data_IF_428547010646
#
_entry.id   IF_428547010646
#
_cell.length_a   1.000
_cell.length_b   1.000
_cell.length_c   1.000
_cell.angle_alpha   90.00
_cell.angle_beta   90.00
_cell.angle_gamma   90.00
#
_symmetry.space_group_name_H-M   'P 1'
#
loop_
_entity.id
_entity.type
_entity.pdbx_description
1 polymer ?
#
# COMPACT_ATOMS: atom_id res chain seq x y z
N UNK A 1 -29.43 -28.39 -7.40
CA UNK A 1 -28.49 -28.04 -6.56
C UNK A 1 -27.78 -27.20 -7.17
N UNK A 2 -27.65 -26.45 -6.71
CA UNK A 2 -26.45 -25.07 -7.56
C UNK A 2 -25.10 -24.98 -6.58
N UNK A 3 -23.98 -25.62 -6.62
CA UNK A 3 -22.59 -25.77 -6.05
C UNK A 3 -22.47 -24.43 -5.25
N UNK A 4 -22.90 -24.14 -4.30
CA UNK A 4 -22.67 -23.12 -3.16
C UNK A 4 -20.70 -22.91 -3.60
N UNK A 5 -19.89 -22.16 -4.62
CA UNK A 5 -18.69 -22.23 -4.81
C UNK A 5 -18.35 -20.78 -3.84
N UNK A 6 -17.87 -21.13 -2.58
CA UNK A 6 -17.42 -20.21 -1.72
C UNK A 6 -15.91 -19.63 -2.25
N UNK A 7 -16.17 -18.41 -3.41
CA UNK A 7 -15.79 -17.53 -3.67
C UNK A 7 -14.12 -17.25 -2.78
N UNK A 8 -14.26 -17.14 -1.43
CA UNK A 8 -12.43 -16.68 -1.06
C UNK A 8 -11.76 -18.33 -0.87
N UNK A 9 -12.51 -19.66 -0.79
CA UNK A 9 -12.19 -20.90 -0.90
C UNK A 9 -11.51 -21.26 -2.45
N UNK A 10 -12.46 -20.85 -3.16
CA UNK A 10 -11.52 -20.96 -4.53
C UNK A 10 -10.80 -19.84 -5.06
N UNK A 11 -10.48 -19.01 -4.28
CA UNK A 11 -9.21 -17.87 -4.75
C UNK A 11 -8.25 -18.13 -3.96
N UNK A 12 -8.80 -18.55 -2.87
CA UNK A 12 -7.10 -19.30 -2.40
C UNK A 12 -6.71 -20.32 -2.99
N UNK A 13 -7.35 -21.62 -3.42
CA UNK A 13 -6.65 -22.63 -4.32
C UNK A 13 -6.28 -21.99 -5.52
N UNK A 14 -7.33 -21.14 -6.15
CA UNK A 14 -6.41 -20.59 -7.32
C UNK A 14 -5.47 -20.08 -7.29
N UNK A 15 -5.01 -19.26 -6.34
CA UNK A 15 -3.23 -18.69 -6.30
C UNK A 15 -2.53 -19.30 -5.75
N UNK A 16 -2.55 -21.01 -5.63
CA UNK A 16 -1.51 -22.07 -5.36
C UNK A 16 -0.98 -22.42 -6.79
N UNK A 17 -1.92 -21.88 -7.76
CA UNK A 17 -1.12 -22.08 -9.36
C UNK A 17 -0.30 -20.75 -9.81
N UNK A 18 1.23 -21.48 -10.16
CA UNK A 18 2.14 -19.99 -10.65
C UNK A 18 1.24 -18.94 -11.81
N UNK A 19 0.31 -19.32 -12.73
CA UNK A 19 0.46 -18.82 -13.34
C UNK A 19 -0.87 -17.85 -13.05
N UNK A 20 -1.37 -18.48 -12.06
CA UNK A 20 -2.80 -17.71 -11.43
C UNK A 20 -2.06 -16.67 -10.58
N UNK A 21 -1.36 -16.95 -9.89
CA UNK A 21 -0.41 -16.02 -8.68
C UNK A 21 0.02 -15.10 -9.51
N UNK A 22 0.51 -15.39 -10.96
CA UNK A 22 1.29 -14.02 -11.65
C UNK A 22 0.22 -13.12 -12.56
N UNK A 23 -0.52 -13.91 -12.67
CA UNK A 23 -2.12 -12.78 -13.39
C UNK A 23 -2.30 -12.10 -12.27
N UNK A 24 -3.18 -12.74 -10.93
CA UNK A 24 -3.17 -11.93 -10.11
C UNK A 24 -1.98 -10.67 -9.43
N UNK A 25 -0.79 -10.77 -9.38
CA UNK A 25 0.07 -10.09 -9.56
C UNK A 25 -0.21 -8.70 -10.79
N UNK A 26 -0.35 -8.93 -11.92
CA UNK A 26 -0.58 -8.07 -12.89
C UNK A 26 -1.78 -7.53 -12.81
N UNK A 27 -2.78 -7.68 -12.44
CA UNK A 27 -4.17 -7.10 -11.78
C UNK A 27 -3.43 -6.08 -10.88
N UNK A 28 -3.27 -6.48 -9.78
CA UNK A 28 -2.80 -5.25 -8.84
C UNK A 28 -2.02 -4.67 -9.74
N UNK A 29 -0.81 -4.55 -10.12
CA UNK A 29 -0.10 -3.31 -10.69
C UNK A 29 -0.86 -2.97 -11.48
N UNK A 30 -1.53 -3.14 -12.06
CA UNK A 30 -2.49 -2.41 -12.99
C UNK A 30 -3.22 -1.78 -12.17
N UNK A 31 -4.48 -1.80 -11.42
CA UNK A 31 -5.13 -1.24 -10.14
C UNK A 31 -4.60 0.11 -9.59
N UNK A 32 -3.21 -0.53 -9.60
CA UNK A 32 -2.38 0.71 -8.50
C UNK A 32 -1.53 1.51 -9.47
N UNK A 33 -1.08 1.55 -11.02
CA UNK A 33 -0.85 2.04 -12.08
C UNK A 33 -1.90 3.00 -11.93
N UNK A 34 -3.16 2.70 -12.43
CA UNK A 34 -4.49 3.82 -12.52
C UNK A 34 -5.07 4.75 -11.64
N UNK A 35 -4.93 4.24 -10.48
CA UNK A 35 -4.93 4.53 -9.31
C UNK A 35 -4.12 6.03 -9.22
N UNK A 36 -2.53 5.70 -9.21
CA UNK A 36 -1.46 7.13 -9.25
C UNK A 36 -2.35 7.83 -10.43
N UNK A 37 -2.22 7.69 -11.45
CA UNK A 37 -2.62 8.26 -12.59
C UNK A 37 -3.71 9.34 -12.34
N UNK A 38 -4.87 8.48 -11.75
CA UNK A 38 -5.95 9.13 -11.62
C UNK A 38 -5.94 10.48 -10.34
N UNK A 39 -4.84 10.08 -9.40
CA UNK A 39 -5.27 10.94 -7.98
C UNK A 39 -3.89 12.11 -8.73
N UNK A 40 -2.92 11.80 -9.14
CA UNK A 40 -2.21 13.06 -10.26
C UNK A 40 -3.05 13.68 -10.87
N UNK A 41 -3.73 13.07 -11.54
CA UNK A 41 -5.08 14.38 -12.24
C UNK A 41 -6.04 15.02 -11.53
N UNK A 42 -6.83 14.36 -10.52
CA UNK A 42 -7.25 14.63 -9.64
C UNK A 42 -6.42 16.30 -8.70
N UNK A 43 -5.55 16.42 -9.02
CA UNK A 43 -4.24 16.91 -8.25
C UNK A 43 -4.01 18.07 -9.56
N UNK A 44 -4.46 17.70 -10.64
CA UNK A 44 -4.08 18.91 -11.61
C UNK A 44 -2.80 18.96 -12.31
N UNK A 45 -1.95 17.80 -11.93
CA UNK A 45 -0.65 17.58 -12.24
C UNK A 45 -0.24 17.16 -14.02
N UNK A 46 0.91 17.18 -14.15
CA UNK A 46 1.12 16.44 -15.41
C UNK A 46 2.27 15.60 -14.97
N UNK A 47 2.57 14.37 -15.82
CA UNK A 47 3.46 13.64 -15.34
C UNK A 47 4.98 14.18 -15.41
N UNK A 48 4.67 15.65 -16.09
CA UNK A 48 6.24 16.09 -16.30
C UNK A 48 6.47 17.06 -15.11
N UNK A 49 5.17 17.30 -14.53
CA UNK A 49 5.52 18.36 -12.97
C UNK A 49 6.11 17.29 -11.92
N UNK A 50 4.73 15.79 -11.97
CA UNK A 50 5.58 15.21 -10.63
C UNK A 50 7.02 14.39 -11.35
N UNK A 51 7.40 14.44 -12.57
CA UNK A 51 9.31 14.24 -12.97
C UNK A 51 9.77 15.09 -12.49
N UNK A 52 9.27 15.92 -12.29
CA UNK A 52 10.43 17.18 -11.75
C UNK A 52 10.61 17.69 -9.91
N UNK A 53 9.14 17.53 -10.05
CA UNK A 53 9.45 17.04 -8.02
C UNK A 53 10.45 15.75 -7.62
N UNK A 54 10.05 15.13 -8.35
CA UNK A 54 10.69 13.52 -7.94
C UNK A 54 12.28 13.60 -8.25
N UNK A 55 12.38 14.11 -9.21
CA UNK A 55 13.87 14.62 -9.96
C UNK A 55 14.42 13.21 -10.86
N UNK A 56 13.29 12.45 -11.71
CA UNK A 56 13.04 11.34 -12.11
C UNK A 56 12.87 12.19 -13.81
N UNK A 57 12.91 11.16 -14.78
CA UNK A 57 12.01 11.53 -15.82
C UNK A 57 10.99 11.40 -16.01
N UNK A 58 10.29 11.87 -16.95
CA UNK A 58 8.74 11.64 -17.42
C UNK A 58 8.29 10.11 -17.90
N UNK A 59 9.25 9.71 -18.29
CA UNK A 59 9.33 8.12 -18.75
C UNK A 59 9.35 7.40 -17.53
N UNK A 60 10.00 7.52 -16.62
CA UNK A 60 10.13 7.12 -14.99
C UNK A 60 8.38 6.85 -14.47
N UNK A 61 7.56 8.13 -14.84
CA UNK A 61 6.25 8.17 -14.23
C UNK A 61 5.16 7.85 -15.30
N UNK A 62 5.41 7.78 -16.82
CA UNK A 62 4.95 6.72 -17.78
C UNK A 62 4.60 5.45 -17.13
N UNK A 63 5.82 4.82 -17.06
CA UNK A 63 5.89 3.48 -16.69
C UNK A 63 5.36 3.21 -14.93
N UNK A 64 5.64 4.30 -14.21
CA UNK A 64 4.71 4.36 -12.95
C UNK A 64 3.24 3.96 -12.78
N UNK A 65 2.66 4.94 -13.97
CA UNK A 65 1.25 4.83 -14.65
C UNK A 65 1.17 4.17 -15.27
N UNK A 66 1.25 3.00 -15.49
CA UNK A 66 0.98 1.85 -16.74
C UNK A 66 1.24 0.52 -16.45
N UNK A 67 0.16 -0.54 -16.66
CA UNK A 67 0.85 -2.07 -16.21
C UNK A 67 1.73 -1.97 -16.75
N UNK A 68 3.28 -1.55 -17.38
CA UNK A 68 4.35 -1.91 -17.83
C UNK A 68 5.22 -2.11 -16.53
N UNK A 69 5.39 -3.53 -16.00
CA UNK A 69 6.06 -3.55 -15.19
C UNK A 69 6.76 -3.15 -14.14
N UNK A 70 5.27 -3.12 -12.94
CA UNK A 70 5.31 -1.96 -11.33
C UNK A 70 6.38 -3.27 -10.77
N UNK A 71 7.62 -3.21 -10.36
CA UNK A 71 8.25 -3.36 -9.25
C UNK A 71 8.56 -2.60 -8.51
N UNK A 72 7.51 -1.82 -8.22
CA UNK A 72 7.68 -0.38 -7.33
C UNK A 72 8.15 -0.55 -5.82
N UNK A 73 8.71 -0.36 -5.37
CA UNK A 73 8.92 -0.03 -3.51
C UNK A 73 8.20 0.68 -3.22
N UNK A 74 7.95 0.19 -1.86
CA UNK A 74 6.88 1.18 -1.41
C UNK A 74 7.50 2.55 -0.90
N UNK A 75 8.77 2.41 -0.53
CA UNK A 75 9.52 3.71 -0.86
C UNK A 75 9.10 4.94 -2.08
N UNK A 76 9.52 4.14 -3.16
CA UNK A 76 9.07 4.88 -4.62
C UNK A 76 7.47 5.20 -4.57
N UNK A 77 6.74 4.02 -3.93
CA UNK A 77 5.00 4.88 -3.83
C UNK A 77 5.01 5.98 -2.97
N UNK A 78 5.44 5.97 -1.90
CA UNK A 78 5.04 6.71 -0.77
C UNK A 78 6.03 8.80 -1.15
N UNK A 79 7.44 8.38 -2.29
CA UNK A 79 7.87 9.42 -2.79
C UNK A 79 6.92 9.74 -3.57
N UNK A 80 6.14 9.31 -4.55
CA UNK A 80 5.35 9.26 -5.57
C UNK A 80 3.75 9.73 -5.20
N UNK A 81 3.46 9.56 -4.10
CA UNK A 81 2.28 10.09 -3.59
C UNK A 81 2.59 11.77 -2.61
N UNK A 82 3.82 11.74 -2.43
CA UNK A 82 5.00 12.87 -1.39
C UNK A 82 4.28 13.90 -2.33
N UNK A 83 4.86 13.58 -3.74
CA UNK A 83 5.13 14.61 -4.81
C UNK A 83 3.70 15.19 -5.62
N UNK A 84 2.51 14.34 -5.42
CA UNK A 84 1.23 14.83 -5.36
C UNK A 84 0.26 15.42 -4.19
N UNK A 85 1.44 15.72 -3.25
CA UNK A 85 1.26 16.74 -1.88
C UNK A 85 0.17 15.65 -0.86
N UNK A 86 0.46 14.42 -0.96
CA UNK A 86 -0.28 13.26 -0.44
C UNK A 86 0.01 12.60 0.49
N UNK A 87 -0.46 11.64 1.56
CA UNK A 87 0.05 11.11 2.70
C UNK A 87 -0.08 9.35 2.07
N UNK A 88 0.90 8.18 2.30
CA UNK A 88 0.47 6.91 2.33
C UNK A 88 0.53 6.60 3.52
N UNK A 89 -0.42 6.18 4.13
CA UNK A 89 -0.51 5.16 4.55
C UNK A 89 -0.96 3.80 4.85
N UNK A 90 -0.42 2.66 5.14
CA UNK A 90 -0.95 1.32 5.71
C UNK A 90 -2.25 0.76 6.35
N UNK A 91 -2.66 0.36 6.27
CA UNK A 91 -3.82 -0.15 7.51
C UNK A 91 -4.31 -1.30 7.36
N UNK A 92 -3.72 -2.19 8.69
CA UNK A 92 -4.41 -3.73 8.40
C UNK A 92 -5.19 -3.93 9.80
N UNK A 93 -6.16 -4.74 9.06
CA UNK A 93 -7.53 -5.43 9.60
C UNK A 93 -7.45 -7.14 9.93
N UNK A 94 -8.01 -7.18 11.00
CA UNK A 94 -8.23 -8.35 11.08
C UNK A 94 -9.21 -9.08 10.53
N UNK A 95 -9.43 -10.33 10.58
CA UNK A 95 -11.15 -10.75 9.91
C UNK A 95 -12.77 -10.19 10.03
N UNK A 96 -12.59 -9.86 11.35
CA UNK A 96 -13.62 -8.85 11.84
C UNK A 96 -13.72 -7.58 11.75
N UNK A 97 -13.13 -7.32 10.66
CA UNK A 97 -12.76 -5.48 10.12
C UNK A 97 -12.22 -4.82 10.92
N UNK A 98 -11.43 -5.07 12.21
CA UNK A 98 -10.99 -3.77 13.32
C UNK A 98 -9.76 -3.40 12.68
N UNK A 99 -9.39 -2.61 13.17
CA UNK A 99 -8.15 -1.86 12.65
C UNK A 99 -7.16 -2.23 13.84
N UNK A 100 -6.71 -2.93 13.47
CA UNK A 100 -5.07 -3.69 14.52
C UNK A 100 -4.22 -2.58 14.54
N UNK A 101 -3.86 -1.89 13.46
CA UNK A 101 -2.85 -0.87 13.28
C UNK A 101 -2.86 -0.18 11.73
N UNK A 102 -2.28 0.96 12.14
CA UNK A 102 -2.14 1.91 11.08
C UNK A 102 -0.58 2.56 11.00
N UNK A 103 -0.01 2.03 9.65
CA UNK A 103 1.98 2.96 9.58
C UNK A 103 1.54 4.12 8.49
N UNK A 104 2.14 4.90 8.94
CA UNK A 104 2.87 5.86 8.28
C UNK A 104 3.73 5.89 7.25
N UNK A 105 3.72 5.79 5.65
CA UNK A 105 4.82 5.58 4.85
C UNK A 105 5.40 6.87 4.65
N UNK A 106 6.39 7.23 5.20
CA UNK A 106 7.22 8.84 4.94
C UNK A 106 8.04 8.12 4.15
N UNK A 107 8.68 8.32 2.83
CA UNK A 107 9.76 8.71 2.26
C UNK A 107 10.89 10.07 3.27
N UNK A 108 10.54 10.91 2.77
CA UNK A 108 10.81 12.18 3.03
C UNK A 108 9.87 13.27 3.97
N UNK A 109 10.66 13.72 4.94
CA UNK A 109 9.84 14.85 6.32
C UNK A 109 8.65 14.46 5.91
N UNK A 110 7.62 14.50 6.96
CA UNK A 110 5.65 14.69 7.10
C UNK A 110 5.58 15.88 6.04
N UNK A 111 5.34 16.09 5.07
CA UNK A 111 4.84 17.79 4.74
C UNK A 111 3.44 18.14 5.61
N UNK A 112 3.17 17.91 7.18
CA UNK A 112 2.51 18.63 7.79
C UNK A 112 2.79 18.06 9.48
N UNK A 113 2.71 18.73 10.25
CA UNK A 113 2.59 18.54 11.81
C UNK A 113 1.96 17.18 12.15
N UNK A 114 2.87 16.75 13.07
CA UNK A 114 2.73 15.11 13.10
C UNK A 114 1.43 13.87 13.55
N UNK A 115 1.16 13.63 12.23
CA UNK A 115 0.65 12.20 12.65
C UNK A 115 1.42 11.16 12.57
N UNK A 116 1.80 10.92 14.02
CA UNK A 116 3.00 10.73 14.66
C UNK A 116 3.25 9.81 13.57
N UNK A 117 5.27 9.70 13.04
CA UNK A 117 5.94 9.15 12.66
C UNK A 117 5.84 7.71 13.44
N UNK A 118 5.14 6.81 13.21
CA UNK A 118 5.05 5.65 14.06
C UNK A 118 3.84 4.67 13.44
N UNK A 119 3.77 3.50 14.07
CA UNK A 119 2.47 2.71 13.83
C UNK A 119 1.79 3.52 15.19
N UNK A 120 0.01 3.50 15.09
CA UNK A 120 -0.81 3.68 15.74
C UNK A 120 -1.49 2.42 16.16
N UNK A 121 -1.60 2.01 17.28
CA UNK A 121 -2.54 1.19 17.82
C UNK A 121 -4.19 1.67 18.11
N UNK A 122 -4.76 1.10 17.33
CA UNK A 122 -6.43 1.41 17.45
C UNK A 122 -7.26 0.44 17.92
N UNK A 123 -7.13 0.91 18.84
CA UNK A 123 -8.25 -0.29 20.17
C UNK A 123 -7.61 -0.31 21.40
N UNK A 124 -8.83 -1.05 22.47
CA UNK A 124 -8.58 -0.85 23.50
C UNK A 124 -7.35 -2.79 23.81
N UNK A 125 -7.69 -3.56 23.02
CA UNK A 125 -6.90 -4.63 23.15
C UNK A 125 -5.98 -4.91 23.43
N UNK A 126 -4.58 -4.27 22.62
CA UNK A 126 -3.87 -3.93 22.25
C UNK A 126 -3.52 -3.01 23.31
N UNK A 127 -3.58 -1.85 23.91
CA UNK A 127 -3.05 -1.41 25.13
C UNK A 127 -3.13 -2.28 26.47
N UNK A 128 -4.47 -3.03 26.46
CA UNK A 128 -4.20 -4.52 27.60
C UNK A 128 -3.16 -5.40 27.34
N UNK A 129 -2.97 -5.73 26.30
CA UNK A 129 -1.52 -6.69 26.17
C UNK A 129 -0.21 -5.95 26.15
N UNK A 130 -0.24 -5.15 25.96
CA UNK A 130 1.07 -3.89 26.53
C UNK A 130 1.39 -3.88 27.79
N UNK A 131 0.52 -3.99 29.20
CA UNK A 131 0.67 -4.17 30.41
C UNK A 131 1.45 -5.19 30.49
N UNK A 132 1.35 -5.99 29.57
CA UNK A 132 2.44 -7.36 29.83
C UNK A 132 3.82 -6.95 29.23
N UNK A 133 4.59 -6.60 29.49
CA UNK A 133 6.27 -5.97 29.01
C UNK A 133 6.18 -6.11 27.26
N UNK A 134 6.91 -5.06 26.77
CA UNK A 134 7.01 -5.54 25.16
C UNK A 134 7.75 -6.45 25.04
N UNK A 135 7.18 -7.70 24.33
CA UNK A 135 7.81 -8.52 23.74
C UNK A 135 9.07 -8.07 22.15
N UNK A 136 10.00 -8.72 22.41
CA UNK A 136 11.86 -8.33 21.89
C UNK A 136 11.20 -8.89 20.40
N UNK A 137 11.70 -8.68 19.58
CA UNK A 137 12.04 -9.49 18.15
C UNK A 137 12.26 -10.66 18.26
N UNK A 138 12.97 -11.11 19.12
CA UNK A 138 13.74 -12.83 19.85
C UNK A 138 12.88 -13.57 20.17
N UNK A 139 11.33 -13.25 20.84
CA UNK A 139 10.57 -13.70 21.52
C UNK A 139 9.42 -14.51 20.74
N UNK A 140 9.59 -14.17 19.06
CA UNK A 140 8.72 -15.06 18.43
C UNK A 140 9.51 -15.90 17.45
N UNK A 141 10.53 -16.85 17.87
CA UNK A 141 11.06 -17.57 17.21
C UNK A 141 10.63 -19.31 18.12
#
# INVERSE_FOLDING_TARGET
>A
MGRHINFREYFKESLKDPDSARLYREVLDEELSWLLAHLRELRGLSQKEVAERLGVSRSRISQMETSAGLSMTLEGLARYVQALGLTLRLEFRDEQGEVLARFHVGADEPLSEPLAGGWEPVGESWATLMRKGKPTFGDIA
#
